data_IF_211041923329
#
_entry.id   IF_211041923329
#
_cell.length_a   1.000
_cell.length_b   1.000
_cell.length_c   1.000
_cell.angle_alpha   90.00
_cell.angle_beta   90.00
_cell.angle_gamma   90.00
#
_symmetry.space_group_name_H-M   'P 1'
#
loop_
_entity.id
_entity.type
_entity.pdbx_description
1 polymer ?
#
# COMPACT_ATOMS: atom_id res chain seq x y z
N UNK A 1 -21.46 -4.63 -7.71
CA UNK A 1 -21.02 -3.44 -6.77
C UNK A 1 -20.64 -3.39 -5.84
N UNK A 2 -20.12 -4.92 -5.12
CA UNK A 2 -19.33 -5.12 -3.61
C UNK A 2 -18.16 -4.39 -4.17
N UNK A 3 -17.27 -4.93 -4.84
CA UNK A 3 -15.75 -5.15 -5.36
C UNK A 3 -15.83 -3.26 -5.36
N UNK A 4 -16.81 -2.63 -6.02
CA UNK A 4 -16.32 -1.43 -6.46
C UNK A 4 -16.78 -0.05 -5.10
N UNK A 5 -17.73 -0.33 -4.21
CA UNK A 5 -17.88 -0.35 -3.15
C UNK A 5 -16.33 -0.01 -2.05
N UNK A 6 -15.87 -1.09 -2.27
CA UNK A 6 -14.84 -1.60 -0.84
C UNK A 6 -13.67 -1.08 -1.76
N UNK A 7 -13.30 -0.78 -3.11
CA UNK A 7 -12.24 0.20 -3.74
C UNK A 7 -12.54 1.76 -3.42
N UNK A 8 -13.94 1.95 -3.42
CA UNK A 8 -14.46 3.69 -3.20
C UNK A 8 -13.58 3.51 -1.65
N UNK A 9 -14.68 2.94 -0.86
CA UNK A 9 -13.88 2.53 1.13
C UNK A 9 -12.37 2.75 0.63
N UNK A 10 -11.55 2.00 0.24
CA UNK A 10 -9.91 2.15 0.41
C UNK A 10 -9.61 3.29 0.16
N UNK A 11 -10.17 3.91 -0.97
CA UNK A 11 -9.62 5.48 -1.82
C UNK A 11 -9.85 6.46 -0.36
N UNK A 12 -10.62 6.40 0.27
CA UNK A 12 -11.22 7.36 1.25
C UNK A 12 -10.13 7.25 2.37
N UNK A 13 -9.85 5.57 2.72
CA UNK A 13 -9.14 5.41 3.90
C UNK A 13 -7.63 5.95 3.61
N UNK A 14 -6.89 5.66 2.39
CA UNK A 14 -5.75 6.19 1.66
C UNK A 14 -5.44 7.50 1.83
N UNK A 15 -6.62 8.32 1.25
CA UNK A 15 -6.11 10.02 1.48
C UNK A 15 -5.82 10.40 2.78
N UNK A 16 -6.66 9.93 3.80
CA UNK A 16 -6.94 10.44 5.24
C UNK A 16 -5.08 9.89 5.54
N UNK A 17 -4.42 8.77 5.39
CA UNK A 17 -3.46 8.11 5.63
C UNK A 17 -2.02 9.01 5.23
N UNK A 18 -1.98 9.47 3.81
CA UNK A 18 -0.83 10.18 2.90
C UNK A 18 -1.17 11.56 3.96
N UNK A 19 -2.28 12.01 4.30
CA UNK A 19 -1.46 13.29 5.27
C UNK A 19 -1.45 13.22 6.62
N UNK A 20 -1.72 12.25 7.18
CA UNK A 20 -1.55 11.69 8.99
C UNK A 20 0.51 11.40 8.66
N UNK A 21 0.36 10.81 7.58
CA UNK A 21 1.95 10.26 7.56
C UNK A 21 2.56 11.46 7.33
N UNK A 22 2.87 12.56 6.76
CA UNK A 22 3.38 13.53 6.59
C UNK A 22 3.95 14.29 7.90
N UNK A 23 2.24 14.34 8.65
CA UNK A 23 2.73 15.13 9.98
C UNK A 23 3.98 14.37 11.06
N UNK A 24 3.65 13.02 10.74
CA UNK A 24 4.21 12.24 11.78
C UNK A 24 5.63 12.09 11.37
N UNK A 25 6.16 11.38 9.85
CA UNK A 25 7.23 11.76 9.19
C UNK A 25 8.25 12.98 8.74
N UNK A 26 9.49 13.61 9.00
CA UNK A 26 10.24 12.56 10.05
C UNK A 26 10.34 12.73 11.03
N UNK A 27 9.56 13.91 11.75
CA UNK A 27 9.55 14.17 13.37
C UNK A 27 9.83 13.18 14.43
N UNK A 28 8.58 12.43 14.10
CA UNK A 28 7.98 11.37 14.80
C UNK A 28 9.17 10.05 14.82
N UNK A 29 9.35 9.60 13.52
CA UNK A 29 9.61 8.43 13.19
C UNK A 29 9.76 8.46 11.99
N UNK A 30 11.31 7.53 11.57
CA UNK A 30 11.85 7.69 10.24
C UNK A 30 11.06 6.82 9.17
N UNK A 31 10.88 7.00 7.92
CA UNK A 31 9.91 6.36 7.19
C UNK A 31 9.78 5.26 6.71
N UNK A 32 11.66 4.65 7.16
CA UNK A 32 11.87 3.10 7.29
C UNK A 32 11.13 2.22 8.29
N UNK A 33 11.06 3.04 9.62
CA UNK A 33 10.81 2.83 10.62
C UNK A 33 8.79 2.41 10.70
N UNK A 34 8.52 3.72 10.23
CA UNK A 34 6.83 3.28 10.08
C UNK A 34 6.81 2.19 8.96
N UNK A 35 7.35 2.22 8.12
CA UNK A 35 7.28 0.80 7.28
C UNK A 35 6.89 -0.38 7.68
N UNK A 36 8.55 -0.54 8.77
CA UNK A 36 8.49 -1.66 9.41
C UNK A 36 7.06 -1.83 10.56
N UNK A 37 6.54 -0.81 10.78
CA UNK A 37 5.57 -0.71 12.59
C UNK A 37 4.61 -1.12 11.88
N UNK A 38 4.15 -0.95 10.75
CA UNK A 38 2.81 -1.08 9.58
C UNK A 38 2.83 -2.29 9.46
N UNK A 39 4.09 -2.83 9.03
CA UNK A 39 4.12 -4.67 8.59
C UNK A 39 3.86 -5.53 9.72
N UNK A 40 4.89 -5.20 10.49
CA UNK A 40 4.57 -5.47 12.12
C UNK A 40 3.12 -5.61 12.46
N UNK A 41 2.61 -4.84 12.66
CA UNK A 41 1.05 -4.47 13.12
C UNK A 41 0.12 -5.55 12.01
N UNK A 42 0.53 -5.39 10.64
CA UNK A 42 -0.29 -6.16 9.74
C UNK A 42 -0.17 -7.72 9.77
N UNK A 43 1.04 -7.64 10.14
CA UNK A 43 1.54 -9.83 10.49
C UNK A 43 0.86 -9.56 11.84
N UNK A 44 1.07 -8.96 12.81
CA UNK A 44 0.33 -9.23 13.78
C UNK A 44 -1.05 -9.55 14.19
N UNK A 45 -1.98 -9.29 13.14
CA UNK A 45 -3.25 -8.96 13.54
C UNK A 45 -3.59 -10.37 12.04
N UNK A 46 -2.82 -10.62 11.16
CA UNK A 46 -3.91 -11.60 10.10
C UNK A 46 -3.18 -12.56 10.57
N UNK A 47 -2.36 -12.87 11.40
CA UNK A 47 -1.81 -13.98 12.21
C UNK A 47 -2.67 -14.34 13.54
N UNK A 48 -2.95 -13.68 14.27
CA UNK A 48 -3.92 -13.57 14.99
C UNK A 48 -5.43 -13.99 14.65
N UNK A 49 -5.71 -13.53 13.71
CA UNK A 49 -7.02 -13.41 13.37
C UNK A 49 -7.20 -14.85 12.35
N UNK A 50 -5.92 -15.30 11.95
CA UNK A 50 -5.84 -16.68 11.11
C UNK A 50 -5.54 -18.16 12.03
N UNK A 51 -5.16 -17.80 13.44
CA UNK A 51 -5.39 -18.64 14.40
C UNK A 51 -6.97 -18.51 15.17
N UNK A 52 -7.40 -17.37 15.55
CA UNK A 52 -9.23 -18.02 16.11
C UNK A 52 -10.18 -18.04 14.93
N UNK A 53 -9.87 -17.73 13.43
CA UNK A 53 -10.52 -18.01 12.94
C UNK A 53 -10.07 -18.84 11.42
N UNK A 54 -10.49 -20.15 11.88
CA UNK A 54 -9.12 -21.12 10.82
C UNK A 54 -10.25 -21.06 9.58
N UNK A 55 -9.65 -21.47 8.50
CA UNK A 55 -9.37 -20.90 6.73
C UNK A 55 -11.03 -21.94 6.80
N UNK A 56 -11.92 -21.58 6.44
CA UNK A 56 -13.29 -22.53 6.54
C UNK A 56 -12.50 -24.01 5.11
N UNK A 57 -12.84 -24.94 5.68
CA UNK A 57 -12.47 -26.47 5.48
C UNK A 57 -13.11 -26.56 3.92
N UNK A 58 -13.55 -25.93 2.86
CA UNK A 58 -13.84 -25.92 1.86
C UNK A 58 -12.92 -25.13 0.83
N UNK A 59 -11.60 -24.25 1.31
CA UNK A 59 -11.07 -23.82 0.89
C UNK A 59 -9.21 -24.67 1.03
N UNK A 60 -8.97 -25.06 -0.25
CA UNK A 60 -7.59 -25.60 -0.23
C UNK A 60 -7.03 -25.09 0.68
N UNK A 61 -5.44 -25.98 1.20
CA UNK A 61 -4.13 -25.60 1.68
C UNK A 61 -3.44 -25.01 1.12
N UNK A 62 -2.88 -23.82 1.04
CA UNK A 62 -1.87 -23.35 -0.19
C UNK A 62 -0.43 -24.54 0.01
N UNK A 63 0.06 -24.49 -1.36
CA UNK A 63 0.98 -25.78 -1.39
C UNK A 63 2.30 -24.28 -1.56
N UNK A 64 3.52 -24.74 -0.55
CA UNK A 64 5.06 -23.90 -0.94
C UNK A 64 5.22 -23.32 -2.03
N UNK A 65 4.83 -23.83 -3.48
CA UNK A 65 4.57 -22.91 -4.32
C UNK A 65 4.20 -21.96 -4.46
N UNK A 66 2.56 -21.83 -4.14
CA UNK A 66 1.83 -20.97 -4.14
C UNK A 66 2.09 -20.07 -2.97
N UNK A 67 2.71 -20.53 -1.72
CA UNK A 67 2.98 -19.61 -0.67
C UNK A 67 4.21 -19.02 -0.98
N UNK A 68 5.05 -19.38 -2.25
CA UNK A 68 6.41 -18.12 -2.53
C UNK A 68 5.92 -17.18 -3.52
N UNK A 69 4.46 -17.27 -4.32
CA UNK A 69 4.28 -16.44 -4.97
C UNK A 69 3.08 -15.73 -4.30
N UNK A 70 2.51 -16.07 -2.52
CA UNK A 70 2.11 -14.78 -1.89
C UNK A 70 2.97 -14.03 -1.11
N UNK A 71 4.53 -15.59 -0.76
CA UNK A 71 5.66 -14.33 -0.31
C UNK A 71 5.78 -12.98 -1.18
N UNK A 72 6.29 -13.68 -2.73
CA UNK A 72 6.27 -12.26 -3.71
C UNK A 72 5.30 -11.64 -3.81
N UNK A 73 4.20 -11.69 -3.28
CA UNK A 73 3.25 -10.56 -3.85
C UNK A 73 3.39 -9.55 -2.23
N UNK A 74 4.04 -10.25 -1.17
CA UNK A 74 4.07 -9.39 -0.18
C UNK A 74 5.30 -8.42 -0.22
N UNK A 75 6.30 -8.87 -0.36
CA UNK A 75 7.25 -8.22 -1.37
C UNK A 75 7.54 -6.85 -1.99
N UNK A 76 6.34 -7.33 -3.07
CA UNK A 76 5.71 -5.97 -4.33
C UNK A 76 4.82 -5.51 -3.48
N UNK A 77 3.90 -5.71 -2.88
CA UNK A 77 2.87 -5.12 -2.82
C UNK A 77 2.77 -4.48 -1.40
N UNK A 78 3.10 -4.83 -0.35
CA UNK A 78 3.21 -4.46 0.78
C UNK A 78 4.13 -3.84 1.25
N UNK A 79 5.49 -4.46 1.36
CA UNK A 79 7.04 -4.34 1.63
C UNK A 79 7.45 -3.24 1.05
N UNK A 80 7.62 -3.84 -0.27
CA UNK A 80 8.67 -2.85 -1.01
C UNK A 80 8.07 -1.87 -1.32
N UNK A 81 6.18 -2.43 -2.20
CA UNK A 81 5.70 -1.24 -2.63
C UNK A 81 5.50 0.14 -1.31
N UNK A 82 5.24 0.11 0.19
CA UNK A 82 5.72 0.95 1.21
C UNK A 82 6.96 1.54 1.39
N UNK A 83 7.91 0.61 1.01
CA UNK A 83 9.56 1.08 1.47
C UNK A 83 9.81 2.47 0.22
N UNK A 84 9.38 1.91 -0.99
CA UNK A 84 9.41 3.22 -1.72
C UNK A 84 8.63 4.04 -2.11
N UNK A 85 7.25 3.84 -1.41
CA UNK A 85 6.23 4.88 -1.59
C UNK A 85 6.62 6.24 -0.32
N UNK A 86 6.71 5.31 1.14
CA UNK A 86 6.81 6.67 1.67
C UNK A 86 8.50 6.96 2.42
N UNK A 87 9.39 5.92 1.46
CA UNK A 87 10.64 7.10 0.85
C UNK A 87 10.67 8.06 0.46
N UNK A 88 9.67 7.72 -1.02
CA UNK A 88 9.54 8.84 -2.00
C UNK A 88 9.21 9.80 -1.42
N UNK A 89 7.60 9.96 -0.48
CA UNK A 89 6.79 10.92 -0.13
C UNK A 89 7.58 11.64 1.23
N UNK A 90 8.72 11.27 1.72
CA UNK A 90 9.31 12.15 2.78
C UNK A 90 10.27 13.11 1.96
N UNK A 91 10.90 12.49 1.06
CA UNK A 91 11.46 13.39 -0.03
C UNK A 91 10.83 14.54 -1.17
N UNK A 92 9.67 14.34 -1.81
CA UNK A 92 8.62 15.19 -2.25
C UNK A 92 7.59 15.41 -1.79
N UNK A 93 6.49 16.44 -2.49
CA UNK A 93 5.38 16.99 -1.78
C UNK A 93 4.04 15.97 -1.67
N UNK A 94 3.38 15.82 -1.04
CA UNK A 94 2.13 15.27 -1.37
C UNK A 94 1.05 15.49 -2.69
N UNK A 95 1.56 16.46 -3.26
CA UNK A 95 0.42 16.80 -4.46
C UNK A 95 1.14 15.55 -5.38
N UNK A 96 2.92 15.82 -6.05
CA UNK A 96 3.33 15.68 -6.49
C UNK A 96 3.48 14.04 -6.68
N UNK A 97 3.58 13.57 -5.36
CA UNK A 97 3.64 11.83 -5.24
C UNK A 97 1.94 11.09 -5.85
N UNK A 98 0.79 12.06 -5.25
CA UNK A 98 -0.55 11.92 -5.92
C UNK A 98 -0.66 11.59 -7.52
N UNK A 99 -0.12 13.00 -7.82
CA UNK A 99 0.18 12.93 -9.53
C UNK A 99 0.60 11.65 -10.29
N UNK A 100 1.71 10.94 -9.64
CA UNK A 100 2.52 10.42 -9.97
C UNK A 100 2.02 9.13 -9.82
N UNK A 101 1.35 8.76 -8.78
CA UNK A 101 0.32 7.29 -8.52
C UNK A 101 -1.14 7.30 -9.58
N UNK A 102 -1.46 8.67 -9.91
CA UNK A 102 -2.36 8.48 -10.98
C UNK A 102 -2.51 7.91 -12.53
N UNK A 103 -0.79 7.62 -12.30
CA UNK A 103 0.04 7.02 -13.85
C UNK A 103 -0.40 5.23 -13.43
N UNK A 104 -0.58 4.53 -11.79
CA UNK A 104 -0.51 3.44 -11.59
C UNK A 104 -1.92 2.95 -12.60
N UNK A 105 -2.93 3.34 -12.70
CA UNK A 105 -4.09 2.64 -13.39
C UNK A 105 -3.66 2.47 -14.66
N UNK A 106 -2.86 3.20 -15.35
CA UNK A 106 -2.47 2.75 -16.73
C UNK A 106 -1.35 1.66 -16.95
N UNK A 107 -0.28 1.77 -15.69
CA UNK A 107 0.59 0.39 -15.29
C UNK A 107 0.02 -0.77 -15.42
N UNK A 108 -1.34 -0.76 -14.79
CA UNK A 108 -2.14 -1.95 -14.35
C UNK A 108 -2.53 -2.62 -15.63
N UNK A 109 -3.23 -1.98 -16.37
CA UNK A 109 -3.33 -2.06 -17.51
C UNK A 109 -2.57 -2.91 -18.10
N UNK A 110 -1.82 -2.10 -18.59
CA UNK A 110 -0.60 -2.37 -19.33
C UNK A 110 -0.02 -4.33 -18.97
N UNK A 111 0.38 -4.15 -17.47
CA UNK A 111 0.66 -5.23 -17.26
C UNK A 111 -0.42 -6.37 -17.70
N UNK A 112 -2.07 -6.05 -17.17
CA UNK A 112 -3.31 -6.69 -17.41
C UNK A 112 -3.34 -7.81 -19.03
N UNK A 113 -3.07 -6.40 -19.97
CA UNK A 113 -2.89 -6.84 -21.10
C UNK A 113 -1.63 -7.71 -21.63
N UNK A 114 -0.59 -7.43 -21.01
CA UNK A 114 0.66 -8.20 -21.24
C UNK A 114 -0.16 -9.80 -20.64
N UNK A 115 0.18 -9.86 -19.44
CA UNK A 115 0.12 -10.97 -18.29
C UNK A 115 -1.18 -11.67 -18.38
N UNK A 116 -1.77 -11.04 -18.64
CA UNK A 116 -3.31 -11.81 -18.63
C UNK A 116 -4.13 -11.79 -20.10
N UNK A 117 -3.40 -11.36 -20.70
CA UNK A 117 -4.05 -11.04 -22.07
C UNK A 117 -5.44 -10.11 -22.05
N UNK A 118 -6.08 -9.75 -21.16
CA UNK A 118 -7.38 -8.84 -21.24
C UNK A 118 -7.51 -7.75 -22.18
N UNK A 119 -8.47 -7.72 -22.56
CA UNK A 119 -9.12 -6.98 -23.94
C UNK A 119 -9.19 -5.30 -23.35
N UNK A 120 -8.10 -4.61 -23.86
CA UNK A 120 -8.37 -3.24 -23.81
C UNK A 120 -9.70 -2.92 -24.78
N UNK A 121 -10.71 -1.97 -23.67
CA UNK A 121 -11.70 -1.43 -24.00
C UNK A 121 -11.66 -0.21 -24.09
N UNK A 122 -12.80 0.85 -25.23
CA UNK A 122 -12.85 1.76 -24.96
C UNK A 122 -13.14 2.75 -23.95
N UNK A 123 -13.81 2.06 -22.71
CA UNK A 123 -13.89 2.85 -21.96
C UNK A 123 -13.32 2.77 -20.58
N UNK A 124 -12.38 1.95 -21.09
CA UNK A 124 -10.90 1.99 -20.03
C UNK A 124 -9.80 3.02 -20.64
N UNK A 125 -9.60 3.16 -21.52
CA UNK A 125 -9.48 4.15 -22.26
C UNK A 125 -9.45 5.42 -22.02
N UNK A 126 -10.70 5.77 -22.02
CA UNK A 126 -11.57 6.89 -21.48
C UNK A 126 -11.48 7.20 -19.82
N UNK A 127 -11.63 6.43 -19.24
CA UNK A 127 -11.34 6.62 -18.12
C UNK A 127 -9.97 6.84 -17.47
N UNK A 128 -9.01 6.35 -18.21
CA UNK A 128 -7.69 6.34 -17.85
C UNK A 128 -7.19 8.28 -18.23
N UNK A 129 -7.45 8.67 -19.69
CA UNK A 129 -7.79 9.64 -20.36
C UNK A 129 -8.37 11.12 -19.26
N UNK A 130 -9.37 10.43 -18.51
CA UNK A 130 -10.06 11.51 -17.47
C UNK A 130 -9.04 11.35 -16.29
N UNK A 131 -8.76 10.46 -15.36
CA UNK A 131 -7.63 10.61 -14.64
C UNK A 131 -6.61 10.80 -14.87
N UNK A 132 -5.85 11.14 -15.83
CA UNK A 132 -4.53 12.00 -16.23
C UNK A 132 -5.30 13.20 -16.10
N UNK A 133 -6.28 13.71 -16.88
CA UNK A 133 -6.71 14.97 -16.77
C UNK A 133 -6.75 15.74 -15.55
N UNK A 134 -7.65 14.95 -14.47
CA UNK A 134 -7.90 15.05 -13.14
C UNK A 134 -6.64 15.56 -12.50
N UNK A 135 -5.57 14.78 -12.96
CA UNK A 135 -4.12 14.85 -12.55
C UNK A 135 -3.60 15.93 -12.83
N UNK A 136 -3.28 16.05 -14.08
CA UNK A 136 -2.73 17.36 -14.26
C UNK A 136 -3.56 18.62 -14.19
N UNK A 137 -4.72 18.75 -13.66
CA UNK A 137 -5.34 20.03 -13.63
C UNK A 137 -4.77 20.07 -11.86
N UNK A 138 -5.21 19.14 -11.22
CA UNK A 138 -4.78 19.19 -9.96
C UNK A 138 -2.89 19.38 -9.73
N UNK A 139 -2.35 19.67 -10.50
CA UNK A 139 -0.81 19.93 -10.60
C UNK A 139 -0.70 21.24 -11.08
N UNK A 140 -1.82 21.79 -11.46
CA UNK A 140 -1.47 23.31 -12.21
C UNK A 140 -2.00 23.86 -11.66
N UNK A 141 -2.64 24.16 -10.20
CA UNK A 141 -3.68 24.71 -9.56
C UNK A 141 -1.92 24.90 -8.53
N UNK A 142 -2.24 26.47 -8.10
CA UNK A 142 -0.92 27.13 -7.27
C UNK A 142 -0.93 26.42 -6.32
N UNK A 143 -0.15 25.76 -5.36
CA UNK A 143 -0.19 24.78 -4.20
C UNK A 143 0.15 26.20 -2.74
N UNK A 144 -0.22 26.93 -2.21
CA UNK A 144 0.36 27.27 -0.70
C UNK A 144 1.03 26.25 0.21
N UNK A 145 2.09 25.96 0.13
CA UNK A 145 2.59 25.52 1.71
C UNK A 145 3.48 24.45 1.20
N UNK A 146 3.82 23.88 0.35
CA UNK A 146 4.80 22.94 0.25
C UNK A 146 6.16 22.93 0.85
N UNK A 147 6.03 22.67 2.20
CA UNK A 147 7.87 23.09 2.89
C UNK A 147 8.77 22.07 2.47
N UNK A 148 8.45 20.82 1.65
CA UNK A 148 9.41 20.12 1.01
C UNK A 148 9.54 20.54 -0.48
N UNK A 149 10.98 20.48 -0.25
CA UNK A 149 11.87 21.03 -1.48
C UNK A 149 11.39 19.33 -2.71
N UNK A 150 10.78 19.83 -3.68
CA UNK A 150 10.72 18.73 -4.98
C UNK A 150 12.37 17.85 -4.99
N UNK A 151 12.07 16.71 -4.96
CA UNK A 151 13.26 16.04 -5.55
C UNK A 151 12.87 14.87 -6.80
N UNK A 152 13.35 15.15 -7.72
CA UNK A 152 13.63 13.85 -8.91
C UNK A 152 13.74 12.79 -7.85
N UNK A 153 14.17 12.51 -7.11
CA UNK A 153 14.63 11.34 -6.59
C UNK A 153 13.45 10.74 -5.40
N UNK A 154 12.76 11.27 -5.00
CA UNK A 154 11.44 11.23 -4.53
C UNK A 154 10.53 10.37 -5.36
N UNK A 155 10.45 11.71 -6.62
CA UNK A 155 9.36 11.27 -7.58
C UNK A 155 9.12 9.84 -8.38
N UNK A 156 10.79 9.35 -8.39
CA UNK A 156 11.34 8.05 -8.94
C UNK A 156 10.89 6.86 -8.02
N UNK A 157 11.30 7.38 -6.82
CA UNK A 157 10.45 5.97 -6.08
C UNK A 157 9.26 6.11 -5.57
N UNK A 158 8.49 7.05 -5.83
CA UNK A 158 7.16 7.45 -5.93
C UNK A 158 6.05 6.40 -7.49
N UNK A 159 7.21 6.74 -8.22
CA UNK A 159 6.74 5.90 -9.57
C UNK A 159 7.04 4.22 -9.37
N UNK A 160 8.43 4.03 -8.97
CA UNK A 160 8.74 2.59 -8.46
C UNK A 160 7.55 1.99 -7.82
N UNK A 161 7.34 2.45 -6.59
CA UNK A 161 6.36 2.02 -6.07
C UNK A 161 4.66 1.23 -6.73
N UNK A 162 4.28 2.71 -7.89
CA UNK A 162 2.94 2.45 -8.49
C UNK A 162 3.72 1.66 -9.04
N UNK A 163 4.58 1.29 -9.80
CA UNK A 163 4.96 -0.40 -10.56
C UNK A 163 5.40 -1.30 -9.62
N UNK A 164 5.61 -1.72 -8.49
CA UNK A 164 5.58 -2.19 -7.60
C UNK A 164 4.09 -3.20 -7.12
N UNK A 165 3.53 -2.29 -6.92
CA UNK A 165 1.83 -2.47 -7.02
C UNK A 165 1.45 -3.26 -7.53
N UNK A 166 1.49 -2.73 -8.98
CA UNK A 166 0.73 -2.61 -10.29
C UNK A 166 1.27 -3.99 -10.42
N UNK A 167 2.33 -4.47 -10.19
CA UNK A 167 2.89 -5.74 -10.70
C UNK A 167 2.52 -6.83 -9.26
N UNK A 168 1.86 -7.06 -7.99
CA UNK A 168 1.82 -6.91 -6.85
C UNK A 168 -0.09 -7.61 -7.26
N UNK A 169 -1.02 -6.40 -8.06
CA UNK A 169 -2.46 -6.65 -8.40
C UNK A 169 -2.35 -8.07 -9.64
N UNK A 170 -1.58 -7.84 -10.41
CA UNK A 170 -1.81 -8.80 -11.59
C UNK A 170 -1.17 -10.37 -10.85
N UNK A 171 -0.17 -10.16 -9.83
CA UNK A 171 0.56 -11.70 -9.49
C UNK A 171 0.29 -12.25 -8.56
N UNK A 172 -0.85 -11.56 -7.62
CA UNK A 172 -1.86 -11.97 -6.67
C UNK A 172 -3.16 -12.01 -6.90
N UNK A 173 -3.64 -11.72 -7.78
CA UNK A 173 -5.27 -11.88 -8.36
C UNK A 173 -5.68 -13.56 -8.25
N UNK A 174 -4.53 -14.26 -8.74
CA UNK A 174 -5.12 -15.43 -8.85
C UNK A 174 -5.38 -16.25 -7.90
N UNK A 175 -4.46 -15.99 -6.67
CA UNK A 175 -4.51 -16.54 -5.36
C UNK A 175 -6.00 -16.17 -4.53
N UNK A 176 -5.91 -14.79 -4.64
CA UNK A 176 -7.17 -14.26 -4.08
C UNK A 176 -8.32 -15.10 -4.21
N UNK A 177 -8.53 -15.58 -5.28
CA UNK A 177 -9.84 -16.15 -6.13
C UNK A 177 -9.64 -17.62 -5.74
N UNK A 178 -8.43 -18.49 -5.30
CA UNK A 178 -8.72 -19.93 -5.04
C UNK A 178 -8.36 -19.95 -3.25
N UNK A 179 -7.76 -18.80 -2.41
CA UNK A 179 -7.42 -19.00 -1.37
C UNK A 179 -8.52 -18.12 -0.55
N UNK A 180 -8.64 -18.07 0.80
CA UNK A 180 -8.74 -17.19 1.65
C UNK A 180 -8.19 -16.01 1.75
N UNK A 181 -8.61 -15.02 1.59
CA UNK A 181 -8.19 -13.50 2.03
C UNK A 181 -7.15 -13.82 3.06
N UNK A 182 -7.63 -13.88 4.50
CA UNK A 182 -6.74 -13.87 5.43
C UNK A 182 -5.66 -14.51 5.25
N UNK A 183 -5.82 -16.08 5.14
CA UNK A 183 -4.53 -16.48 4.37
C UNK A 183 -3.31 -16.13 3.55
N UNK A 184 -3.95 -15.36 2.53
CA UNK A 184 -3.12 -15.01 1.67
C UNK A 184 -2.76 -13.71 2.50
N UNK A 185 -3.63 -12.65 2.83
CA UNK A 185 -2.15 -11.87 3.56
C UNK A 185 -1.64 -12.04 5.33
N UNK A 186 -1.50 -13.72 5.45
CA UNK A 186 -1.00 -13.99 6.30
C UNK A 186 0.71 -13.71 5.81
N UNK A 187 0.48 -14.68 4.52
CA UNK A 187 2.07 -14.63 3.99
C UNK A 187 2.62 -13.78 3.42
N UNK A 188 1.88 -12.76 3.00
CA UNK A 188 2.03 -11.32 2.42
C UNK A 188 2.75 -10.45 3.63
N UNK A 189 1.81 -10.34 4.69
CA UNK A 189 2.61 -9.50 6.11
C UNK A 189 4.04 -9.84 6.27
N UNK A 190 3.63 -11.13 6.69
CA UNK A 190 5.02 -11.78 7.18
C UNK A 190 6.23 -11.56 6.16
N UNK A 191 6.11 -11.53 5.10
CA UNK A 191 7.42 -11.33 4.23
C UNK A 191 7.35 -10.05 4.38
N UNK A 192 6.67 -9.11 3.93
CA UNK A 192 6.87 -7.58 4.22
C UNK A 192 7.33 -6.96 5.25
N UNK A 193 6.86 -7.67 6.48
CA UNK A 193 7.67 -7.45 7.82
C UNK A 193 9.05 -7.82 7.88
N UNK A 194 9.67 -9.27 7.50
CA UNK A 194 10.88 -9.43 7.26
C UNK A 194 11.97 -8.87 6.29
N UNK A 195 11.41 -8.17 4.87
CA UNK A 195 11.72 -7.43 4.12
C UNK A 195 12.17 -5.64 4.71
N UNK A 196 11.53 -5.58 5.62
CA UNK A 196 11.22 -4.16 6.27
C UNK A 196 12.14 -3.94 7.26
N UNK A 197 12.46 -4.96 7.99
CA UNK A 197 13.31 -5.29 9.08
C UNK A 197 14.76 -4.79 8.90
N UNK A 198 15.51 -4.92 7.92
CA UNK A 198 17.01 -4.46 8.22
C UNK A 198 16.94 -3.06 8.00
N UNK A 199 15.56 -2.22 7.16
CA UNK A 199 16.13 -1.31 6.66
C UNK A 199 15.53 -0.31 7.89
N UNK A 200 14.13 -0.62 8.42
CA UNK A 200 13.07 0.34 9.97
C UNK A 200 13.84 -0.31 11.04
N UNK A 201 14.66 -1.02 11.39
CA UNK A 201 14.87 -1.64 12.67
C UNK A 201 15.98 -0.35 13.58
N UNK A 202 16.17 0.43 12.75
CA UNK A 202 17.03 1.18 13.73
C UNK A 202 16.48 2.78 13.42
N UNK A 203 15.62 2.94 12.37
CA UNK A 203 14.92 3.86 12.34
C UNK A 203 13.77 4.12 13.92
N UNK A 204 12.90 2.54 13.88
CA UNK A 204 12.31 2.70 15.15
C UNK A 204 12.47 2.59 16.12
N UNK A 205 13.71 1.84 16.90
CA UNK A 205 14.56 2.25 18.18
C UNK A 205 15.17 3.87 18.29
N UNK A 206 15.60 4.46 17.00
CA UNK A 206 16.02 5.87 17.84
C UNK A 206 14.80 6.58 17.77
N UNK A 207 13.45 6.00 17.32
CA UNK A 207 12.25 7.00 17.11
C UNK A 207 12.05 8.02 18.19
N UNK A 208 11.28 9.30 18.47
CA UNK A 208 11.03 9.79 19.24
C UNK A 208 9.73 9.44 19.89
N UNK A 209 8.49 8.92 19.08
CA UNK A 209 7.43 8.43 18.98
C UNK A 209 7.52 7.80 20.74
N UNK A 210 8.84 6.60 20.99
CA UNK A 210 8.41 5.81 22.13
C UNK A 210 9.16 6.72 23.31
N UNK A 211 9.48 8.09 23.22
CA UNK A 211 9.81 8.73 24.10
C UNK A 211 8.35 9.52 24.78
N UNK A 212 8.34 9.86 25.89
CA UNK A 212 7.35 9.65 27.03
C UNK A 212 6.39 11.60 26.28
N UNK A 213 7.04 12.20 26.07
CA UNK A 213 6.49 13.03 25.11
C UNK A 213 5.36 13.03 23.76
N UNK A 214 5.39 12.24 23.62
CA UNK A 214 4.67 11.83 22.20
C UNK A 214 2.98 12.45 22.66
N UNK A 215 2.89 13.58 22.03
CA UNK A 215 1.21 13.62 22.25
C UNK A 215 0.35 12.85 21.56
N UNK A 216 -1.04 12.83 22.38
CA UNK A 216 -2.10 11.50 22.66
C UNK A 216 -2.58 11.79 20.83
N UNK A 217 -2.49 12.95 20.37
CA UNK A 217 -3.22 12.74 18.43
C UNK A 217 -2.22 12.18 17.93
N UNK A 218 -0.73 12.41 17.94
CA UNK A 218 -0.08 11.36 17.32
C UNK A 218 -0.07 10.04 17.77
N UNK A 219 -0.36 9.57 18.56
CA UNK A 219 -1.01 7.89 18.43
C UNK A 219 -2.34 7.55 17.85
N UNK A 220 -3.09 8.41 17.76
CA UNK A 220 -4.09 8.21 17.41
C UNK A 220 -4.26 8.49 15.53
N UNK A 221 -3.38 8.82 15.13
CA UNK A 221 -2.71 9.48 13.59
C UNK A 221 -2.04 7.85 13.40
N UNK A 222 -0.64 7.16 14.34
CA UNK A 222 -0.40 5.84 14.03
C UNK A 222 -1.22 4.79 13.94
N UNK A 223 -2.15 4.80 14.92
CA UNK A 223 -3.08 3.81 15.15
C UNK A 223 -4.10 3.63 14.04
N UNK A 224 -4.29 5.09 13.32
CA UNK A 224 -5.66 5.08 12.16
C UNK A 224 -4.35 4.11 11.14
N UNK A 225 -3.34 4.74 10.62
CA UNK A 225 -2.38 4.29 10.04
C UNK A 225 -2.24 2.67 10.07
N UNK A 226 -1.42 2.23 10.96
CA UNK A 226 -1.96 0.89 11.63
C UNK A 226 -3.02 -0.30 11.29
N UNK A 227 -3.79 0.04 11.66
CA UNK A 227 -5.23 -0.41 11.63
C UNK A 227 -6.05 -0.56 10.14
N UNK A 228 -5.84 1.08 10.32
CA UNK A 228 -7.23 1.64 9.69
C UNK A 228 -7.06 1.30 7.98
N UNK A 229 -5.51 2.34 8.09
CA UNK A 229 -5.55 2.29 6.36
C UNK A 229 -4.16 1.09 5.85
N UNK A 230 -3.63 0.15 7.30
CA UNK A 230 -2.85 -1.15 6.99
C UNK A 230 -3.39 -2.28 7.32
N UNK A 231 -4.33 -2.70 7.78
CA UNK A 231 -4.78 -3.98 8.44
C UNK A 231 -6.15 -3.40 7.01
N UNK A 232 -6.94 -2.95 7.67
CA UNK A 232 -8.22 -3.23 6.36
C UNK A 232 -7.95 -2.32 5.55
N UNK A 233 -7.83 -1.63 4.84
CA UNK A 233 -7.51 -0.89 3.73
C UNK A 233 -6.49 -2.12 2.99
N UNK A 234 -5.59 -2.68 3.06
CA UNK A 234 -5.02 -3.77 2.22
C UNK A 234 -6.07 -4.54 2.89
N UNK A 235 -7.05 -5.22 3.13
CA UNK A 235 -7.41 -6.21 3.13
C UNK A 235 -8.89 -5.96 2.02
N UNK A 236 -9.36 -4.82 2.55
CA UNK A 236 -10.14 -4.50 1.45
C UNK A 236 -9.72 -4.79 0.03
N UNK A 237 -8.55 -4.43 -0.34
CA UNK A 237 -7.86 -3.86 -1.28
C UNK A 237 -7.58 -5.32 -2.52
N UNK A 238 -7.01 -6.47 -1.13
CA UNK A 238 -7.31 -7.72 -1.43
C UNK A 238 -8.63 -8.27 -1.78
N UNK A 239 -9.29 -8.36 -0.83
CA UNK A 239 -10.97 -8.73 -0.97
C UNK A 239 -11.21 -8.44 -2.66
N UNK A 240 -11.55 -7.06 -2.78
CA UNK A 240 -12.34 -6.27 -3.90
C UNK A 240 -11.60 -7.67 -5.07
N UNK A 241 -10.59 -8.03 -5.24
CA UNK A 241 -9.82 -8.54 -6.27
C UNK A 241 -10.22 -9.57 -6.27
N UNK A 242 -11.68 -10.26 -5.63
CA UNK A 242 -12.19 -11.48 -5.45
C UNK A 242 -13.77 -10.99 -6.66
N UNK A 243 -13.85 -10.07 -6.62
CA UNK A 243 -15.18 -9.45 -7.26
C UNK A 243 -14.84 -8.77 -8.98
#
# INVERSE_FOLDING_TARGET
YIGHLMILATTFIYSFNTNFMKVIIPEWIGPNGLVLLRCSASTLVFWLIGLYFPTSSDRPHPQKKEIGMMILGGILGLGGNLLFYINGLSLTGPIDAFVIRTTQPIIVIALAVIFLHTVFTKYKAFGILLGIAGALYASIMPHTGSLVKDSFGGDVLVFCSSVSYSFFLILIKPYTQKFDSVTVMKWMSLSSMIISLPFGLSDLVRSPLFSAQAPLHIWLEICYILFVATVIGYFLSVYALNY
#
